data_IF_238198316091
#
_entry.id   IF_238198316091
#
_cell.length_a   1.000
_cell.length_b   1.000
_cell.length_c   1.000
_cell.angle_alpha   90.00
_cell.angle_beta   90.00
_cell.angle_gamma   90.00
#
_symmetry.space_group_name_H-M   'P 1'
#
loop_
_entity.id
_entity.type
_entity.pdbx_description
1 polymer ?
#
# COMPACT_ATOMS: atom_id res chain seq x y z
N UNK A 1 -1.93 15.15 7.03
CA UNK A 1 -2.00 14.93 5.54
C UNK A 1 -3.12 14.91 5.10
N UNK A 2 -3.81 16.14 4.45
CA UNK A 2 -4.62 16.00 4.10
C UNK A 2 -5.24 15.59 2.50
N UNK A 3 -4.31 15.78 1.21
CA UNK A 3 -4.91 14.84 -0.06
C UNK A 3 -3.78 13.44 0.02
N UNK A 4 -4.52 12.85 -0.57
CA UNK A 4 -3.45 12.05 -1.67
C UNK A 4 -4.08 11.89 -2.68
N UNK A 5 -3.51 11.46 -3.53
CA UNK A 5 -3.48 10.61 -5.81
C UNK A 5 -3.60 9.97 -5.95
N UNK A 6 -4.81 9.62 -6.57
CA UNK A 6 -5.08 8.32 -7.10
C UNK A 6 -4.68 8.29 -8.77
N UNK A 7 -3.98 7.59 -9.27
CA UNK A 7 -3.52 8.04 -10.62
C UNK A 7 -4.50 6.62 -11.32
N UNK A 8 -4.77 7.00 -12.62
CA UNK A 8 -6.18 6.50 -13.39
C UNK A 8 -5.69 6.68 -15.40
N UNK A 9 -5.87 5.62 -15.62
CA UNK A 9 -5.55 5.28 -16.88
C UNK A 9 -6.42 6.25 -17.72
N UNK A 10 -6.48 5.52 -19.13
CA UNK A 10 -7.43 6.28 -19.83
C UNK A 10 -8.87 6.54 -19.81
N UNK A 11 -9.47 5.70 -19.10
CA UNK A 11 -10.61 5.27 -18.52
C UNK A 11 -11.02 5.97 -17.54
N UNK A 12 -10.07 7.06 -17.08
CA UNK A 12 -10.64 7.81 -15.43
C UNK A 12 -12.00 8.37 -15.44
N UNK A 13 -12.06 9.34 -16.78
CA UNK A 13 -13.46 9.70 -17.01
C UNK A 13 -14.48 8.97 -17.08
N UNK A 14 -14.74 7.61 -17.53
CA UNK A 14 -16.02 6.41 -17.30
C UNK A 14 -15.94 6.37 -15.88
N UNK A 15 -14.66 6.06 -15.24
CA UNK A 15 -14.46 6.15 -13.63
C UNK A 15 -15.38 7.17 -13.10
N UNK A 16 -15.34 8.21 -13.26
CA UNK A 16 -15.88 9.66 -12.67
C UNK A 16 -17.41 9.63 -13.21
N UNK A 17 -18.17 9.55 -14.74
CA UNK A 17 -19.55 9.48 -14.51
C UNK A 17 -19.82 8.39 -14.48
N UNK A 18 -19.53 7.07 -13.94
CA UNK A 18 -19.90 5.51 -13.64
C UNK A 18 -19.83 6.14 -11.79
N UNK A 19 -19.28 6.63 -11.27
CA UNK A 19 -19.15 7.34 -9.86
C UNK A 19 -18.47 5.54 -8.64
N UNK A 20 -17.47 5.07 -9.54
CA UNK A 20 -17.13 4.13 -9.18
C UNK A 20 -15.46 3.84 -9.71
N UNK A 21 -14.88 3.45 -8.69
CA UNK A 21 -13.39 3.32 -8.95
C UNK A 21 -12.95 1.98 -8.79
N UNK A 22 -12.47 1.15 -9.57
CA UNK A 22 -11.94 -0.49 -9.85
C UNK A 22 -10.86 -0.42 -8.82
N UNK A 23 -10.92 -1.30 -7.85
CA UNK A 23 -9.48 -1.66 -7.19
C UNK A 23 -9.29 -3.30 -7.83
N UNK A 24 -7.95 -3.27 -7.65
CA UNK A 24 -6.80 -4.16 -8.15
C UNK A 24 -6.99 -5.25 -6.98
N UNK A 25 -6.98 -6.83 -7.55
CA UNK A 25 -6.75 -7.68 -6.85
C UNK A 25 -5.01 -7.52 -6.54
N UNK A 26 -4.53 -8.49 -5.56
CA UNK A 26 -2.87 -8.78 -5.09
C UNK A 26 -2.23 -9.08 -6.31
N UNK A 27 -2.74 -9.66 -6.98
CA UNK A 27 -2.16 -10.43 -8.25
C UNK A 27 -2.02 -9.43 -9.61
N UNK A 28 -2.95 -8.63 -9.58
CA UNK A 28 -1.91 -7.40 -10.36
C UNK A 28 -1.33 -6.02 -9.74
N UNK A 29 -0.88 -6.14 -8.55
CA UNK A 29 0.26 -5.35 -8.47
C UNK A 29 1.59 -5.91 -8.67
N UNK A 30 2.10 -4.77 -8.83
CA UNK A 30 3.62 -5.07 -8.97
C UNK A 30 4.66 -5.57 -7.81
N UNK A 31 3.90 -6.19 -6.86
CA UNK A 31 4.96 -7.33 -5.94
C UNK A 31 5.03 -8.11 -6.78
N UNK A 32 5.95 -8.80 -6.63
CA UNK A 32 6.53 -9.99 -6.88
C UNK A 32 6.14 -11.26 -5.76
N UNK A 33 5.81 -10.72 -4.71
CA UNK A 33 5.91 -12.06 -3.36
C UNK A 33 4.21 -12.11 -3.42
N UNK A 34 3.29 -11.48 -3.79
CA UNK A 34 1.61 -11.55 -4.36
C UNK A 34 1.62 -12.05 -5.41
N UNK A 35 2.24 -12.12 -6.56
CA UNK A 35 2.21 -13.02 -7.68
C UNK A 35 2.08 -14.40 -7.42
N UNK A 36 0.96 -15.07 -8.60
CA UNK A 36 0.57 -16.65 -8.50
C UNK A 36 2.13 -17.26 -8.77
N UNK A 37 2.01 -18.78 -8.31
CA UNK A 37 3.56 -19.28 -8.29
C UNK A 37 4.63 -18.82 -8.30
N UNK A 38 5.00 -17.50 -7.07
CA UNK A 38 6.05 -17.12 -7.13
C UNK A 38 6.68 -18.35 -6.42
N UNK A 39 8.04 -18.99 -6.85
CA UNK A 39 8.56 -19.21 -5.99
C UNK A 39 9.62 -19.02 -4.75
N UNK A 40 9.15 -19.17 -3.79
CA UNK A 40 10.25 -18.94 -2.37
C UNK A 40 11.25 -19.42 -2.05
N UNK A 41 12.55 -19.48 -1.98
CA UNK A 41 13.74 -20.31 -1.35
C UNK A 41 13.05 -21.04 -0.46
N UNK A 42 13.64 -22.66 0.08
CA UNK A 42 13.33 -22.98 0.86
C UNK A 42 14.46 -22.93 1.97
N UNK A 43 14.27 -22.27 3.45
CA UNK A 43 15.09 -21.74 4.14
C UNK A 43 15.83 -23.06 4.75
N UNK A 44 16.74 -23.62 4.36
CA UNK A 44 17.83 -24.80 5.44
C UNK A 44 18.05 -24.26 7.10
N UNK A 45 17.01 -24.67 7.80
CA UNK A 45 17.16 -24.40 9.28
C UNK A 45 16.55 -22.94 9.37
N UNK A 46 15.91 -22.82 10.51
CA UNK A 46 15.47 -21.47 11.05
C UNK A 46 16.63 -20.95 11.42
N UNK A 47 16.94 -19.66 10.99
CA UNK A 47 17.74 -19.01 12.09
C UNK A 47 17.34 -17.84 12.92
N UNK A 48 17.58 -17.54 13.88
CA UNK A 48 17.37 -16.78 15.08
C UNK A 48 17.78 -15.39 14.88
N UNK A 49 17.21 -13.99 14.40
CA UNK A 49 18.01 -12.98 14.38
C UNK A 49 18.88 -12.55 15.41
N UNK A 50 19.69 -11.66 15.77
CA UNK A 50 20.49 -11.31 16.99
C UNK A 50 19.55 -10.16 17.54
N UNK A 51 18.37 -9.85 16.79
CA UNK A 51 17.53 -8.40 17.49
C UNK A 51 16.21 -9.67 18.12
N UNK A 52 16.46 -10.67 17.66
CA UNK A 52 14.90 -11.55 17.75
C UNK A 52 15.88 -11.85 19.35
N UNK A 53 16.87 -12.61 19.03
CA UNK A 53 17.53 -12.84 20.36
C UNK A 53 18.08 -12.23 21.92
N UNK A 54 18.28 -10.45 21.47
CA UNK A 54 18.45 -9.49 22.58
C UNK A 54 16.80 -9.19 22.98
N UNK A 55 15.87 -9.34 22.15
CA UNK A 55 14.33 -8.70 22.44
C UNK A 55 14.02 -9.85 23.80
N UNK A 56 14.27 -11.34 23.27
CA UNK A 56 13.79 -12.40 24.12
C UNK A 56 14.69 -12.40 25.46
N UNK A 57 15.72 -12.01 25.30
CA UNK A 57 16.86 -11.50 26.75
C UNK A 57 16.46 -10.44 27.61
N UNK A 58 15.86 -9.31 26.79
CA UNK A 58 15.63 -8.49 27.45
C UNK A 58 13.78 -8.53 28.06
N UNK A 59 13.11 -9.43 27.63
CA UNK A 59 12.15 -9.48 28.23
C UNK A 59 12.34 -10.81 29.37
N UNK A 60 12.98 -11.48 29.38
CA UNK A 60 13.68 -12.78 30.22
C UNK A 60 14.24 -11.77 31.38
N UNK A 61 14.98 -10.42 31.15
CA UNK A 61 15.84 -10.50 32.42
C UNK A 61 14.37 -9.03 33.11
N UNK A 62 13.56 -8.38 32.32
CA UNK A 62 12.46 -7.74 33.15
C UNK A 62 11.78 -8.71 33.82
N UNK A 63 11.76 -10.18 33.53
CA UNK A 63 11.04 -11.09 34.52
C UNK A 63 11.52 -11.51 35.58
N UNK A 64 13.26 -11.24 35.80
CA UNK A 64 14.03 -11.24 37.12
C UNK A 64 13.41 -10.76 38.14
N UNK A 65 13.53 -11.37 39.70
CA UNK A 65 13.17 -10.88 40.46
C UNK A 65 13.60 -9.37 40.96
N UNK A 66 13.32 -8.86 41.53
CA UNK A 66 13.54 -6.94 41.79
C UNK A 66 15.02 -7.21 42.50
N UNK A 67 15.36 -7.83 43.28
CA UNK A 67 16.42 -7.68 43.71
C UNK A 67 17.51 -8.53 42.79
N UNK A 68 17.87 -9.47 41.91
CA UNK A 68 18.37 -9.68 41.45
C UNK A 68 19.15 -8.96 40.05
N UNK A 69 17.64 -8.00 39.43
CA UNK A 69 17.58 -7.32 38.42
C UNK A 69 18.37 -5.55 38.80
N UNK A 70 18.09 -5.46 40.43
CA UNK A 70 18.73 -4.65 40.98
C UNK A 70 20.55 -4.44 40.93
N UNK A 71 20.98 -5.87 40.92
CA UNK A 71 21.80 -6.35 40.99
C UNK A 71 23.18 -6.53 39.84
N UNK A 72 22.60 -6.60 38.58
CA UNK A 72 23.48 -7.15 37.29
C UNK A 72 22.48 -5.80 36.29
N UNK A 73 23.31 -5.42 35.59
CA UNK A 73 22.91 -5.09 34.16
C UNK A 73 22.46 -5.91 33.44
N UNK A 74 21.66 -4.96 32.19
CA UNK A 74 21.28 -5.79 31.38
C UNK A 74 22.28 -6.43 30.60
N UNK A 75 23.49 -5.12 29.70
CA UNK A 75 24.78 -5.92 29.25
C UNK A 75 25.78 -7.25 29.67
N UNK A 76 25.32 -6.93 31.19
CA UNK A 76 26.12 -8.19 31.95
C UNK A 76 25.39 -9.31 31.67
N UNK A 77 24.04 -9.39 31.97
CA UNK A 77 23.19 -10.85 31.66
C UNK A 77 23.03 -11.08 30.23
N UNK A 78 23.13 -10.51 29.57
CA UNK A 78 23.40 -10.53 27.76
C UNK A 78 25.01 -11.17 27.84
N UNK A 79 25.69 -11.16 28.19
CA UNK A 79 27.34 -11.40 28.27
C UNK A 79 27.38 -12.69 28.73
N UNK A 80 26.37 -13.18 30.14
CA UNK A 80 26.41 -14.83 30.80
C UNK A 80 25.68 -15.45 30.02
N UNK A 81 24.52 -14.80 29.30
CA UNK A 81 23.59 -15.66 28.49
C UNK A 81 24.48 -16.47 27.09
N UNK A 82 25.45 -15.73 26.50
CA UNK A 82 26.52 -16.44 25.91
C UNK A 82 26.95 -17.48 25.74
N UNK A 83 26.78 -18.28 26.90
CA UNK A 83 27.07 -19.66 27.27
C UNK A 83 26.22 -20.47 26.84
N UNK A 84 24.99 -20.11 26.84
CA UNK A 84 23.12 -20.65 26.86
C UNK A 84 23.10 -20.41 25.24
N UNK A 85 23.82 -19.70 24.33
CA UNK A 85 23.43 -18.81 23.49
C UNK A 85 22.80 -19.91 22.16
N UNK A 86 23.05 -21.01 22.19
CA UNK A 86 22.62 -22.20 20.98
C UNK A 86 21.88 -22.93 21.57
N UNK A 87 21.69 -23.07 22.85
CA UNK A 87 20.22 -23.31 23.95
C UNK A 87 18.94 -22.75 23.68
N UNK A 88 19.11 -21.15 23.78
CA UNK A 88 17.89 -20.07 24.05
C UNK A 88 17.92 -19.87 22.06
N UNK A 89 18.72 -20.16 21.56
CA UNK A 89 18.41 -19.98 20.02
C UNK A 89 17.95 -21.60 19.19
N UNK A 90 18.12 -22.78 20.47
CA UNK A 90 17.15 -23.61 19.84
C UNK A 90 15.75 -23.54 20.45
N UNK A 91 15.96 -22.92 21.56
CA UNK A 91 14.38 -23.09 22.35
C UNK A 91 13.83 -21.86 21.61
N UNK A 92 13.95 -20.51 21.23
CA UNK A 92 13.62 -19.67 19.99
C UNK A 92 13.31 -20.41 18.89
N UNK A 93 13.92 -21.17 18.32
CA UNK A 93 13.75 -21.67 16.86
C UNK A 93 12.41 -22.95 16.95
N UNK A 94 12.38 -23.38 18.58
CA UNK A 94 11.41 -24.74 18.56
C UNK A 94 10.13 -23.90 19.20
N UNK A 95 10.45 -22.66 19.68
CA UNK A 95 8.93 -22.00 20.12
C UNK A 95 8.67 -21.12 18.97
N UNK A 96 9.26 -20.82 17.72
CA UNK A 96 9.32 -20.15 16.56
C UNK A 96 8.71 -20.87 15.78
N UNK A 97 9.16 -22.64 15.89
CA UNK A 97 8.84 -23.43 14.81
C UNK A 97 7.32 -23.85 15.53
N UNK A 98 6.47 -23.61 16.14
CA UNK A 98 5.43 -22.89 16.38
C UNK A 98 4.68 -22.50 15.42
N UNK A 99 5.73 -20.79 15.29
CA UNK A 99 5.19 -20.22 14.30
C UNK A 99 6.15 -20.71 12.93
N UNK A 100 5.20 -21.58 12.53
CA UNK A 100 5.50 -21.87 10.92
C UNK A 100 5.78 -21.14 10.19
N UNK A 101 6.56 -20.63 9.64
CA UNK A 101 6.77 -19.54 8.81
C UNK A 101 6.20 -19.95 7.48
N UNK A 102 4.78 -20.31 7.16
CA UNK A 102 4.37 -20.96 6.17
C UNK A 102 4.46 -19.77 5.02
N UNK A 103 5.35 -20.13 4.15
CA UNK A 103 5.57 -19.35 3.01
C UNK A 103 4.21 -19.30 2.31
N UNK A 104 4.48 -18.21 2.17
CA UNK A 104 3.14 -17.09 2.16
C UNK A 104 2.22 -17.21 0.67
N UNK A 105 1.00 -17.98 0.80
CA UNK A 105 0.21 -18.31 -0.36
C UNK A 105 -0.67 -17.19 -0.90
N UNK A 106 -0.55 -16.85 -1.91
CA UNK A 106 -0.94 -15.69 -2.46
C UNK A 106 -2.67 -16.00 -2.57
N UNK A 107 -3.38 -17.26 -2.65
CA UNK A 107 -4.24 -17.83 -2.25
C UNK A 107 -5.31 -16.91 -0.77
N UNK A 108 -4.00 -16.49 0.02
CA UNK A 108 -3.90 -16.11 1.62
C UNK A 108 -5.34 -14.69 1.74
N UNK A 109 -4.69 -13.86 0.31
CA UNK A 109 -5.31 -12.92 -0.23
C UNK A 109 -5.65 -12.29 -0.99
N UNK A 110 -5.91 -13.31 -1.88
CA UNK A 110 -7.13 -13.68 -3.22
C UNK A 110 -8.26 -12.97 -3.25
N UNK A 111 -9.37 -12.82 -1.79
CA UNK A 111 -10.49 -12.30 -1.59
C UNK A 111 -10.22 -10.73 -1.09
N UNK A 112 -9.00 -9.93 -1.49
CA UNK A 112 -8.85 -8.69 -1.07
C UNK A 112 -8.92 -7.91 -1.93
N UNK A 113 -9.06 -6.89 -2.01
CA UNK A 113 -9.42 -5.70 -3.27
C UNK A 113 -8.24 -4.56 -2.46
N UNK A 114 -7.40 -3.67 -3.82
CA UNK A 114 -6.86 -2.59 -3.11
C UNK A 114 -7.03 -1.37 -4.20
N UNK A 115 -6.84 -0.59 -3.72
CA UNK A 115 -6.71 0.90 -4.53
C UNK A 115 -5.22 1.72 -3.80
N UNK A 116 -4.30 1.73 -4.65
CA UNK A 116 -3.33 2.66 -4.31
C UNK A 116 -3.39 4.40 -4.32
N UNK A 117 -2.61 5.12 -3.23
CA UNK A 117 -3.28 6.63 -3.27
C UNK A 117 -1.38 7.01 -2.85
N UNK A 118 -1.35 7.91 -3.66
CA UNK A 118 0.35 8.22 -3.39
C UNK A 118 0.02 10.36 -2.64
N UNK A 119 1.48 10.38 -1.62
CA UNK A 119 1.25 11.63 -1.48
C UNK A 119 1.89 12.37 -2.41
N UNK A 120 2.20 12.37 -3.57
CA UNK A 120 2.16 13.33 -4.52
C UNK A 120 2.02 12.87 -5.96
N UNK A 121 1.26 14.11 -6.97
CA UNK A 121 1.22 13.49 -8.16
C UNK A 121 2.45 13.63 -9.49
N UNK A 122 3.27 14.77 -8.74
CA UNK A 122 4.24 14.87 -9.84
C UNK A 122 5.46 13.97 -9.99
N UNK A 123 5.59 12.79 -9.48
CA UNK A 123 6.36 11.70 -9.73
C UNK A 123 5.99 11.00 -11.56
N UNK A 124 6.53 11.44 -11.93
CA UNK A 124 7.00 10.98 -13.55
C UNK A 124 6.50 9.25 -13.94
N UNK A 125 7.62 8.61 -13.15
CA UNK A 125 7.20 7.03 -12.65
C UNK A 125 5.96 6.79 -12.31
N UNK A 126 4.61 7.31 -11.77
CA UNK A 126 3.57 7.00 -11.32
C UNK A 126 2.55 7.50 -12.60
N UNK A 127 2.81 8.67 -13.03
CA UNK A 127 2.20 8.90 -14.48
C UNK A 127 2.36 7.78 -15.91
N UNK A 128 3.58 6.59 -15.79
CA UNK A 128 4.32 6.21 -16.71
C UNK A 128 3.30 4.85 -16.27
N UNK A 129 3.49 4.37 -15.42
CA UNK A 129 2.93 3.09 -14.50
C UNK A 129 1.44 2.84 -14.43
N UNK A 130 0.74 4.03 -13.89
CA UNK A 130 -0.75 4.14 -13.36
C UNK A 130 -1.20 5.20 -14.17
N UNK A 131 -1.28 6.55 -14.60
CA UNK A 131 -1.48 7.45 -15.37
C UNK A 131 -1.51 7.35 -17.02
N UNK A 132 -1.29 5.47 -17.63
CA UNK A 132 -1.28 5.58 -19.09
C UNK A 132 -0.59 6.46 -19.72
N UNK A 133 1.26 6.45 -19.46
CA UNK A 133 2.01 7.37 -19.96
C UNK A 133 1.96 8.34 -19.96
N UNK A 134 1.04 9.07 -19.20
CA UNK A 134 0.63 10.83 -18.86
C UNK A 134 -0.55 10.95 -20.02
N UNK A 135 -1.22 9.56 -20.44
CA UNK A 135 -2.69 9.83 -21.15
C UNK A 135 -3.98 9.65 -20.32
N UNK A 136 -4.07 9.41 -19.06
CA UNK A 136 -4.67 9.62 -18.00
C UNK A 136 -4.78 10.49 -17.32
N UNK A 137 -5.23 10.54 -15.71
CA UNK A 137 -5.88 11.44 -14.98
C UNK A 137 -5.37 10.86 -13.67
N UNK A 138 -5.27 12.27 -12.80
CA UNK A 138 -5.34 12.25 -11.28
C UNK A 138 -6.13 12.51 -10.71
N UNK A 139 -6.90 12.17 -9.83
CA UNK A 139 -8.00 12.33 -8.77
C UNK A 139 -7.37 12.46 -7.34
N UNK A 140 -7.47 13.83 -7.13
CA UNK A 140 -6.94 13.66 -5.81
C UNK A 140 -8.00 14.28 -4.76
N UNK A 141 -8.19 13.50 -3.70
CA UNK A 141 -8.95 13.11 -2.46
C UNK A 141 -8.58 14.03 -1.02
N UNK A 142 -9.51 14.72 -0.89
CA UNK A 142 -9.33 14.65 1.09
C UNK A 142 -9.85 13.93 1.62
N UNK A 143 -8.53 13.38 2.35
CA UNK A 143 -8.80 11.98 2.58
C UNK A 143 -9.78 12.15 4.25
N UNK A 144 -10.19 13.56 5.03
CA UNK A 144 -10.94 13.45 5.88
C UNK A 144 -12.33 13.15 5.63
N UNK A 145 -12.93 13.31 4.06
CA UNK A 145 -13.91 13.14 3.62
C UNK A 145 -14.54 12.08 2.84
N UNK A 146 -12.93 11.44 2.16
CA UNK A 146 -13.26 9.98 1.98
C UNK A 146 -13.85 8.64 2.53
N UNK A 147 -13.77 8.50 3.97
CA UNK A 147 -14.58 7.55 4.74
C UNK A 147 -13.31 6.23 4.36
N UNK A 148 -12.38 6.88 3.94
CA UNK A 148 -10.91 5.99 4.09
C UNK A 148 -10.56 5.59 5.57
N UNK A 149 -10.28 6.22 6.15
CA UNK A 149 -10.06 6.05 7.37
C UNK A 149 -10.83 5.27 8.54
N UNK A 150 -12.41 4.99 7.89
CA UNK A 150 -13.16 3.97 8.45
C UNK A 150 -12.80 2.41 8.92
N UNK A 151 -13.01 1.81 9.84
CA UNK A 151 -12.77 0.45 10.04
C UNK A 151 -13.47 -0.60 9.13
N UNK A 152 -15.06 0.17 8.53
CA UNK A 152 -15.61 -0.59 7.85
C UNK A 152 -16.17 -0.04 6.59
N UNK A 153 -16.35 -0.77 5.20
CA UNK A 153 -17.17 -0.28 3.91
C UNK A 153 -18.27 -1.54 3.76
N UNK A 154 -19.35 -0.90 3.79
CA UNK A 154 -20.71 -2.04 3.83
C UNK A 154 -20.58 -2.93 4.37
N UNK A 155 -20.47 -2.59 5.81
CA UNK A 155 -20.31 -3.99 7.35
C UNK A 155 -19.22 -5.00 6.71
N UNK A 156 -18.34 -4.69 5.85
CA UNK A 156 -17.07 -5.27 5.58
C UNK A 156 -15.85 -4.60 6.40
N UNK A 157 -14.73 -5.38 6.73
CA UNK A 157 -13.60 -4.54 7.92
C UNK A 157 -12.83 -3.58 6.33
N UNK A 158 -12.76 -2.86 6.35
CA UNK A 158 -11.55 -1.74 6.02
C UNK A 158 -10.56 -1.39 6.09
N UNK A 159 -9.38 -1.71 5.55
CA UNK A 159 -8.04 -1.37 5.91
C UNK A 159 -7.16 0.19 4.94
N UNK A 160 -7.07 0.93 5.62
CA UNK A 160 -6.11 2.17 5.16
C UNK A 160 -4.86 2.59 6.01
N UNK A 161 -3.75 2.35 5.12
CA UNK A 161 -2.72 2.74 5.80
C UNK A 161 -1.73 2.63 5.16
N UNK A 162 -0.13 3.36 5.29
CA UNK A 162 1.10 3.49 4.33
C UNK A 162 1.49 2.40 4.17
N UNK A 163 2.37 2.20 3.02
CA UNK A 163 2.84 1.42 3.00
C UNK A 163 4.44 1.50 3.55
N UNK A 164 4.75 0.69 4.16
CA UNK A 164 6.07 0.55 4.88
C UNK A 164 7.46 -0.29 4.47
N UNK A 165 8.17 0.36 3.98
CA UNK A 165 9.75 -0.62 4.20
C UNK A 165 10.31 -1.42 4.75
N UNK A 166 10.39 -2.31 5.23
CA UNK A 166 10.87 -3.52 5.58
C UNK A 166 11.99 -4.30 5.55
N UNK A 167 13.35 -4.78 6.43
CA UNK A 167 14.16 -5.27 6.22
C UNK A 167 14.21 -6.76 6.25
N UNK A 168 13.01 -6.78 7.65
CA UNK A 168 12.97 -8.25 7.79
C UNK A 168 11.43 -8.76 7.59
N UNK A 169 11.52 -9.78 6.58
CA UNK A 169 9.90 -10.33 6.47
C UNK A 169 9.10 -11.39 7.10
N UNK A 170 8.67 -10.98 8.52
CA UNK A 170 8.25 -12.16 9.51
C UNK A 170 6.91 -11.28 9.98
N UNK A 171 5.70 -11.82 9.28
CA UNK A 171 4.24 -11.34 9.30
C UNK A 171 3.56 -12.14 10.27
N UNK A 172 2.91 -11.52 11.21
CA UNK A 172 1.70 -12.10 12.07
C UNK A 172 0.42 -12.46 11.40
N UNK A 173 0.30 -11.74 10.45
CA UNK A 173 -0.67 -12.19 9.45
C UNK A 173 -0.54 -11.65 7.83
N UNK A 174 -1.69 -12.47 7.28
CA UNK A 174 -1.99 -11.99 5.39
C UNK A 174 -2.05 -11.09 4.96
N UNK A 175 -2.73 -9.92 6.42
CA UNK A 175 -2.62 -8.72 5.34
C UNK A 175 -1.52 -7.57 5.69
N UNK A 176 -0.54 -8.32 6.43
CA UNK A 176 1.28 -7.88 6.21
C UNK A 176 1.77 -7.37 5.29
N UNK A 177 1.56 -8.68 4.23
CA UNK A 177 1.83 -8.60 2.66
C UNK A 177 1.66 -7.49 1.95
N UNK A 178 0.16 -7.39 2.32
CA UNK A 178 -0.35 -5.90 1.21
C UNK A 178 0.13 -4.60 1.73
N UNK A 179 0.76 -4.82 3.54
CA UNK A 179 0.78 -2.89 3.44
C UNK A 179 2.63 -2.95 3.97
N UNK A 180 3.20 -3.89 3.41
CA UNK A 180 4.48 -4.12 3.90
C UNK A 180 5.17 -4.08 2.59
N UNK A 181 6.89 -3.33 1.77
CA UNK A 181 7.37 -3.74 0.97
C UNK A 181 9.20 -4.41 1.25
N UNK A 182 10.02 -5.12 0.80
CA UNK A 182 11.14 -5.45 1.46
C UNK A 182 12.21 -4.49 0.62
N UNK A 183 12.79 -3.73 2.20
CA UNK A 183 13.73 -2.43 1.30
C UNK A 183 15.18 -3.37 0.28
N UNK A 184 15.04 -2.83 -0.79
CA UNK A 184 16.41 -3.12 -1.05
C UNK A 184 17.53 -1.88 -1.63
N UNK A 185 18.71 -2.46 -1.06
CA UNK A 185 19.68 -1.65 -0.92
C UNK A 185 20.13 -0.55 -1.80
N UNK A 186 19.64 -1.11 -2.86
CA UNK A 186 19.63 0.08 -4.33
C UNK A 186 18.77 1.03 -4.31
N UNK A 187 17.71 0.72 -3.80
CA UNK A 187 16.46 1.85 -4.10
C UNK A 187 17.13 3.04 -2.71
N UNK A 188 17.32 3.88 -3.24
CA UNK A 188 17.53 4.83 -2.40
C UNK A 188 15.99 5.20 -1.63
N UNK A 189 15.87 5.96 -0.53
CA UNK A 189 15.38 6.68 0.34
C UNK A 189 13.99 6.96 -0.17
N UNK A 190 13.41 7.56 -1.35
CA UNK A 190 12.19 7.23 -2.43
C UNK A 190 11.28 6.34 -1.71
N UNK A 191 10.87 6.62 -0.79
CA UNK A 191 9.39 6.25 -0.47
C UNK A 191 8.22 6.93 -1.12
N UNK A 192 7.54 6.66 -2.01
CA UNK A 192 6.98 6.47 -2.84
C UNK A 192 5.93 7.03 -2.46
N UNK A 193 5.40 7.52 -1.01
CA UNK A 193 4.51 7.69 -0.51
C UNK A 193 3.07 7.04 -0.52
N UNK A 194 3.36 5.65 -0.89
CA UNK A 194 2.07 4.88 -1.13
C UNK A 194 1.09 4.80 0.10
N UNK A 195 -0.20 4.73 0.11
CA UNK A 195 -1.00 4.36 0.82
C UNK A 195 -1.77 3.24 0.03
N UNK A 196 -1.95 2.65 0.72
CA UNK A 196 -3.12 1.58 -0.19
C UNK A 196 -4.45 1.31 1.15
N UNK A 197 -5.28 1.71 0.32
CA UNK A 197 -6.81 1.16 1.39
C UNK A 197 -7.31 -0.52 0.64
N UNK A 198 -7.63 -1.44 1.49
CA UNK A 198 -8.11 -1.98 1.39
C UNK A 198 -9.27 -3.24 1.55
N UNK A 199 -10.15 -3.87 0.74
CA UNK A 199 -11.78 -3.94 0.98
C UNK A 199 -11.55 -5.47 0.77
N UNK A 200 -12.59 -5.87 1.19
CA UNK A 200 -13.16 -7.83 0.69
C UNK A 200 -13.79 -7.42 -0.58
N UNK A 201 -13.80 -8.59 -1.53
CA UNK A 201 -14.11 -8.17 -2.93
C UNK A 201 -15.66 -8.43 -2.80
N UNK A 202 -16.32 -9.42 -1.32
CA UNK A 202 -17.76 -9.38 -1.18
C UNK A 202 -18.22 -8.09 -1.09
N UNK A 203 -17.74 -7.03 -0.59
CA UNK A 203 -18.10 -5.57 -0.02
C UNK A 203 -18.12 -4.45 -1.41
N UNK A 204 -17.63 -5.24 -2.51
CA UNK A 204 -17.73 -4.69 -4.05
C UNK A 204 -19.14 -4.13 -4.20
N UNK A 205 -19.35 -2.99 -4.65
CA UNK A 205 -20.51 -2.60 -5.17
C UNK A 205 -21.20 -3.12 -6.21
N UNK A 206 -20.00 -3.32 -7.23
CA UNK A 206 -20.18 -4.09 -7.97
C UNK A 206 -19.49 -4.65 -8.75
N UNK A 207 -19.38 -5.89 -9.55
CA UNK A 207 -18.35 -7.06 -10.05
C UNK A 207 -19.17 -6.44 -11.67
N UNK A 208 -17.64 -6.59 -12.60
CA UNK A 208 -18.07 -6.51 -13.63
C UNK A 208 -16.88 -7.38 -14.38
N UNK A 209 -17.15 -7.97 -15.76
CA UNK A 209 -16.53 -8.99 -16.20
C UNK A 209 -16.16 -7.29 -17.70
N UNK A 210 -14.62 -7.44 -17.87
CA UNK A 210 -13.90 -6.48 -19.33
C UNK A 210 -13.23 -7.63 -19.88
N UNK A 211 -12.70 -7.81 -21.06
CA UNK A 211 -12.24 -8.30 -21.80
C UNK A 211 -11.73 -9.67 -21.11
N UNK A 212 -12.56 -10.32 -20.29
CA UNK A 212 -12.34 -11.53 -19.76
C UNK A 212 -11.79 -11.44 -18.09
N UNK A 213 -11.34 -10.09 -17.67
CA UNK A 213 -11.20 -9.58 -16.27
C UNK A 213 -11.98 -9.38 -15.80
N UNK A 214 -12.00 -9.91 -13.82
CA UNK A 214 -13.24 -9.64 -13.44
C UNK A 214 -12.48 -8.42 -12.46
N UNK A 215 -13.10 -7.10 -12.30
CA UNK A 215 -13.37 -6.06 -11.94
C UNK A 215 -14.07 -5.47 -10.72
N UNK A 216 -13.95 -5.62 -9.67
CA UNK A 216 -14.25 -5.36 -8.29
C UNK A 216 -14.31 -3.63 -7.93
N UNK A 217 -15.86 -3.02 -8.16
CA UNK A 217 -15.90 -1.85 -8.73
C UNK A 217 -16.34 -1.33 -7.10
N UNK A 218 -15.84 -0.10 -6.71
CA UNK A 218 -16.32 0.58 -5.18
C UNK A 218 -16.80 1.94 -5.68
N UNK A 219 -18.03 2.33 -5.29
CA UNK A 219 -18.39 3.54 -4.64
C UNK A 219 -17.46 4.71 -4.63
N UNK A 220 -17.06 5.85 -5.30
CA UNK A 220 -16.22 6.86 -5.15
C UNK A 220 -16.66 8.25 -4.63
N UNK A 221 -16.09 8.12 -3.73
CA UNK A 221 -16.32 9.63 -2.48
C UNK A 221 -16.16 10.69 -3.28
N UNK A 222 -17.69 10.70 -4.11
CA UNK A 222 -17.15 12.16 -5.36
C UNK A 222 -17.75 13.20 -4.18
N UNK A 223 -18.19 13.58 -2.99
CA UNK A 223 -17.52 15.04 -2.20
C UNK A 223 -16.29 14.95 -1.43
N UNK A 224 -15.30 13.56 -1.34
CA UNK A 224 -13.84 13.70 -0.99
C UNK A 224 -13.26 14.09 -2.14
N UNK A 225 -13.30 14.37 -3.69
CA UNK A 225 -12.38 14.35 -4.56
C UNK A 225 -12.16 16.01 -4.67
N UNK A 226 -11.10 16.46 -4.31
CA UNK A 226 -10.81 18.41 -4.66
C UNK A 226 -10.28 18.57 -6.06
N UNK A 227 -9.89 17.67 -6.79
CA UNK A 227 -9.09 17.57 -8.20
C UNK A 227 -9.07 16.77 -9.10
N UNK A 228 -9.18 17.05 -10.06
CA UNK A 228 -8.55 16.15 -11.13
C UNK A 228 -7.66 16.73 -12.14
N UNK A 229 -6.59 16.11 -12.47
CA UNK A 229 -5.27 16.68 -13.04
C UNK A 229 -5.57 15.82 -13.89
N UNK A 230 -5.47 16.24 -15.15
CA UNK A 230 -5.47 15.39 -16.62
C UNK A 230 -3.65 15.60 -16.84
N UNK A 231 -3.58 14.35 -17.75
CA UNK A 231 -1.89 14.41 -17.80
C UNK A 231 -1.63 14.82 -18.92
N UNK A 232 -0.06 14.88 -19.25
CA UNK A 232 0.67 15.82 -20.01
C UNK A 232 0.41 15.60 -21.48
N UNK A 233 -0.04 13.91 -21.71
CA UNK A 233 0.24 13.58 -23.06
C UNK A 233 -1.76 13.42 -23.20
N UNK A 234 -2.39 13.78 -22.31
CA UNK A 234 -3.83 14.22 -22.76
C UNK A 234 -4.44 14.56 -24.39
N UNK A 235 -4.97 13.82 -24.93
CA UNK A 235 -5.23 14.80 -26.27
C UNK A 235 -6.33 16.03 -25.78
N UNK A 236 -6.42 17.23 -26.85
CA UNK A 236 -7.36 18.08 -26.88
C UNK A 236 -8.54 17.97 -26.31
N UNK A 237 -9.27 16.86 -27.22
CA UNK A 237 -10.48 16.62 -27.01
C UNK A 237 -11.14 15.91 -25.88
N UNK A 238 -10.08 14.98 -25.11
CA UNK A 238 -10.35 14.63 -23.91
C UNK A 238 -10.01 15.13 -22.57
N UNK A 239 -9.19 16.38 -22.82
CA UNK A 239 -9.12 17.59 -21.93
C UNK A 239 -11.05 18.03 -21.60
N UNK A 240 -10.91 18.91 -23.13
CA UNK A 240 -11.87 19.52 -23.08
C UNK A 240 -13.32 18.35 -22.77
N UNK A 241 -13.66 17.27 -23.04
CA UNK A 241 -14.75 16.09 -22.61
C UNK A 241 -14.71 16.24 -21.46
N UNK A 242 -13.69 16.13 -20.64
CA UNK A 242 -13.46 16.19 -18.87
C UNK A 242 -13.83 17.24 -18.22
N UNK A 243 -13.74 18.41 -18.57
CA UNK A 243 -13.37 19.32 -18.47
C UNK A 243 -15.27 19.91 -17.89
N UNK A 244 -15.81 20.56 -19.50
CA UNK A 244 -17.14 19.95 -19.48
C UNK A 244 -18.03 19.12 -18.73
N UNK A 245 -17.69 17.77 -18.20
CA UNK A 245 -18.45 17.12 -17.70
C UNK A 245 -18.67 17.50 -16.63
N UNK A 246 -17.33 17.66 -15.68
CA UNK A 246 -16.98 17.99 -14.08
C UNK A 246 -17.63 19.50 -14.14
N UNK A 247 -18.06 20.55 -14.73
CA UNK A 247 -18.38 21.13 -15.15
C UNK A 247 -19.76 21.53 -15.13
N UNK A 248 -20.87 20.27 -15.45
CA UNK A 248 -22.09 20.05 -15.53
C UNK A 248 -22.51 19.57 -14.83
N UNK A 249 -22.16 18.30 -14.37
CA UNK A 249 -22.56 17.30 -13.33
C UNK A 249 -22.76 17.88 -12.02
N UNK A 250 -23.67 17.90 -11.19
CA UNK A 250 -24.26 18.60 -10.05
C UNK A 250 -22.95 18.01 -8.76
N UNK A 251 -22.44 16.76 -9.29
CA UNK A 251 -22.19 15.92 -8.20
C UNK A 251 -20.74 16.29 -8.28
N UNK A 252 -19.98 17.11 -9.50
CA UNK A 252 -18.70 17.06 -9.77
C UNK A 252 -17.95 19.22 -9.76
N UNK A 253 -19.34 19.71 -9.94
CA UNK A 253 -19.33 21.27 -9.91
C UNK A 253 -18.26 21.83 -9.29
N UNK A 254 -18.18 21.15 -7.89
CA UNK A 254 -17.04 21.66 -7.38
C UNK A 254 -15.76 21.33 -7.08
N UNK A 255 -15.71 20.95 -8.44
CA UNK A 255 -14.09 20.36 -8.10
C UNK A 255 -13.36 20.75 -8.99
N UNK A 256 -11.65 21.30 -8.65
CA UNK A 256 -11.31 22.16 -10.04
C UNK A 256 -10.71 20.94 -11.09
N UNK A 257 -10.69 21.61 -12.38
CA UNK A 257 -9.82 20.47 -13.39
C UNK A 257 -9.02 21.06 -13.34
N UNK A 258 -7.58 20.97 -13.76
CA UNK A 258 -6.64 21.34 -14.39
C UNK A 258 -5.96 20.19 -14.94
N UNK A 259 -4.20 21.01 -16.25
CA UNK A 259 -3.93 19.75 -16.60
C UNK A 259 -2.69 20.18 -16.06
N UNK A 260 -2.12 18.63 -16.46
CA UNK A 260 -0.48 18.74 -15.69
C UNK A 260 0.34 18.86 -17.24
N UNK A 261 1.26 20.13 -16.84
CA UNK A 261 2.20 20.16 -18.26
C UNK A 261 3.07 19.56 -17.53
N UNK A 262 4.43 19.68 -18.59
CA UNK A 262 5.81 19.64 -18.36
C UNK A 262 6.71 20.81 -18.58
N UNK A 263 7.08 21.79 -16.99
CA UNK A 263 8.07 22.84 -17.34
C UNK A 263 8.85 22.78 -18.25
N UNK A 264 9.50 23.81 -19.57
CA UNK A 264 10.30 22.98 -20.41
C UNK A 264 12.09 23.32 -20.16
N UNK A 265 12.07 24.32 -18.50
CA UNK A 265 13.15 24.34 -18.35
C UNK A 265 13.69 23.39 -16.78
N UNK A 266 12.58 22.70 -16.18
CA UNK A 266 13.15 22.16 -15.20
C UNK A 266 12.44 20.38 -15.38
N UNK A 267 11.77 20.51 -16.42
CA UNK A 267 11.17 19.33 -16.84
C UNK A 267 10.24 18.37 -15.67
N UNK A 268 9.83 19.22 -14.77
CA UNK A 268 8.83 19.29 -13.68
C UNK A 268 7.82 19.23 -13.97
N UNK A 269 6.29 18.56 -13.77
CA UNK A 269 5.22 18.43 -13.89
C UNK A 269 4.64 19.70 -13.50
N UNK A 270 3.69 20.16 -13.66
CA UNK A 270 3.62 21.76 -13.31
C UNK A 270 1.68 21.63 -13.16
N UNK A 271 0.70 22.19 -12.75
CA UNK A 271 -1.11 22.26 -12.93
C UNK A 271 -0.92 23.84 -13.80
N UNK A 272 -1.95 23.59 -14.87
CA UNK A 272 -2.33 24.79 -15.73
C UNK A 272 -3.65 24.70 -15.37
N UNK A 273 -4.52 25.52 -15.77
CA UNK A 273 -5.98 26.00 -16.00
C UNK A 273 -6.23 25.41 -16.95
N UNK A 274 -7.39 24.80 -17.26
CA UNK A 274 -8.09 24.10 -18.25
C UNK A 274 -8.96 25.63 -18.47
#
# INVERSE_FOLDING_TARGET
MNSLYCFLGAEGLIFLKRGYLPFFSPAQLADPWLQPKVKFQQQAKPSVAEDDYRQHLQQQYQQLADNLRAMISFEYFVQQSQSKRKQIEQSLINSNAQVNTQVFQSSSVANWRLLSLYSSWQTAQLWQQFGAAGKGMVVEFDIAKSGFKAESYGKHGQHFTKMKQVEHWQPVNDLYYLFHRPRYADQGLNDDGEWRIVRKLSAADRQIEVQGEHRAMYRLPTPAVKRVILGYACSPEYCQQTSQYLRQDIHYRHIECVQAQLDPQSMRLQQVVL
#
